data_IF_027658272444
#
_entry.id   IF_027658272444
#
_cell.length_a   1.000
_cell.length_b   1.000
_cell.length_c   1.000
_cell.angle_alpha   90.00
_cell.angle_beta   90.00
_cell.angle_gamma   90.00
#
_symmetry.space_group_name_H-M   'P 1'
#
loop_
_entity.id
_entity.type
_entity.pdbx_description
1 polymer ?
#
# COMPACT_ATOMS: atom_id res chain seq x y z
N UNK A 1 -31.76 21.55 -13.35
CA UNK A 1 -32.10 21.27 -12.18
C UNK A 1 -31.12 20.34 -11.87
N UNK A 2 -29.59 20.39 -11.84
CA UNK A 2 -28.45 19.69 -12.02
C UNK A 2 -27.07 19.86 -11.36
N UNK A 3 -27.07 20.41 -10.52
CA UNK A 3 -25.82 21.13 -10.13
C UNK A 3 -25.61 20.79 -8.89
N UNK A 4 -26.41 20.35 -8.39
CA UNK A 4 -26.21 20.48 -6.58
C UNK A 4 -26.28 19.03 -6.05
N UNK A 5 -25.31 17.92 -6.89
CA UNK A 5 -25.58 16.53 -6.15
C UNK A 5 -23.88 15.88 -6.29
N UNK A 6 -23.05 17.21 -6.64
CA UNK A 6 -21.84 17.21 -6.33
C UNK A 6 -21.47 18.07 -5.25
N UNK A 7 -21.77 17.45 -4.31
CA UNK A 7 -21.35 17.86 -2.58
C UNK A 7 -19.67 17.29 -2.49
N UNK A 8 -19.00 18.25 -2.79
CA UNK A 8 -17.39 18.05 -2.89
C UNK A 8 -17.19 18.27 -1.76
N UNK A 9 -16.98 16.69 -0.98
CA UNK A 9 -16.41 16.28 -0.18
C UNK A 9 -15.09 17.14 -0.02
N UNK A 10 -15.27 18.97 0.93
CA UNK A 10 -14.14 19.90 1.22
C UNK A 10 -13.35 19.25 2.12
N UNK A 11 -12.38 19.06 2.21
CA UNK A 11 -11.39 18.71 3.11
C UNK A 11 -11.51 19.82 4.32
N UNK A 12 -12.09 19.21 5.74
CA UNK A 12 -12.38 20.03 6.56
C UNK A 12 -10.82 21.14 7.03
N UNK A 13 -10.96 22.04 7.43
CA UNK A 13 -9.71 22.84 7.56
C UNK A 13 -9.06 22.39 8.91
N UNK A 14 -9.54 21.15 9.46
CA UNK A 14 -8.68 20.47 10.66
C UNK A 14 -7.97 19.27 9.49
N UNK A 15 -8.57 19.06 8.41
CA UNK A 15 -7.35 18.36 7.72
C UNK A 15 -6.17 18.21 7.01
N UNK A 16 -6.22 19.85 6.56
CA UNK A 16 -5.39 20.40 5.96
C UNK A 16 -4.13 20.64 7.37
N UNK A 17 -4.89 21.00 8.50
CA UNK A 17 -3.79 21.14 9.52
C UNK A 17 -3.38 19.97 10.07
N UNK A 18 -3.94 18.84 10.42
CA UNK A 18 -2.95 17.28 10.70
C UNK A 18 -2.20 16.98 9.38
N UNK A 19 -2.69 17.58 8.18
CA UNK A 19 -1.71 17.24 7.13
C UNK A 19 -0.14 18.29 7.16
N UNK A 20 -0.93 19.57 7.35
CA UNK A 20 0.76 20.86 7.47
C UNK A 20 1.60 19.74 8.66
N UNK A 21 0.51 19.61 9.94
CA UNK A 21 1.26 19.08 11.31
C UNK A 21 2.22 18.66 10.99
N UNK A 22 1.93 17.20 10.57
CA UNK A 22 2.46 15.96 9.91
C UNK A 22 3.98 16.14 9.21
N UNK A 23 3.75 17.22 7.76
CA UNK A 23 4.79 17.40 7.35
C UNK A 23 5.65 18.31 8.11
N UNK A 24 5.44 19.01 8.53
CA UNK A 24 6.10 20.55 9.67
C UNK A 24 6.66 19.46 10.88
N UNK A 25 5.92 18.52 11.39
CA UNK A 25 6.94 17.74 12.25
C UNK A 25 8.26 16.60 12.05
N UNK A 26 7.73 16.28 10.29
CA UNK A 26 8.46 15.46 9.40
C UNK A 26 9.88 16.46 9.74
N UNK A 27 9.83 17.17 9.01
CA UNK A 27 10.91 18.43 8.50
C UNK A 27 11.65 18.81 9.65
N UNK A 28 11.29 18.98 10.80
CA UNK A 28 11.48 19.00 11.82
C UNK A 28 12.18 18.51 12.80
N UNK A 29 11.94 17.05 12.75
CA UNK A 29 12.98 15.98 13.11
C UNK A 29 13.79 16.24 12.07
N UNK A 30 13.80 16.34 11.45
CA UNK A 30 14.78 16.17 10.12
C UNK A 30 16.02 16.90 10.22
N UNK A 31 14.98 18.52 10.38
CA UNK A 31 16.45 19.64 10.89
C UNK A 31 16.52 19.15 11.98
N UNK A 32 16.15 19.20 13.41
CA UNK A 32 16.44 18.67 14.61
C UNK A 32 17.83 17.87 14.95
N UNK A 33 17.94 16.81 14.14
CA UNK A 33 18.45 15.71 14.10
C UNK A 33 20.12 16.27 13.02
N UNK A 34 19.57 17.30 12.16
CA UNK A 34 21.03 17.44 11.18
C UNK A 34 21.49 18.62 11.80
N UNK A 35 21.22 19.75 13.40
CA UNK A 35 21.54 20.57 13.67
C UNK A 35 22.08 19.76 14.73
N UNK A 36 21.88 18.84 15.73
CA UNK A 36 22.42 18.67 16.21
C UNK A 36 23.51 17.29 16.10
N UNK A 37 23.37 16.74 14.71
CA UNK A 37 24.66 16.08 14.37
C UNK A 37 25.84 16.87 13.87
N UNK A 38 25.09 18.02 13.45
CA UNK A 38 26.41 19.22 13.24
C UNK A 38 27.96 18.90 13.42
N UNK A 39 27.94 18.88 15.56
CA UNK A 39 28.86 18.78 16.18
C UNK A 39 30.13 17.35 15.29
N UNK A 40 29.57 16.11 14.83
CA UNK A 40 30.39 15.47 14.32
C UNK A 40 29.89 14.88 12.76
N UNK A 41 30.46 15.61 11.91
CA UNK A 41 30.33 15.12 10.85
C UNK A 41 31.43 13.79 10.42
N UNK A 42 31.12 12.28 10.21
CA UNK A 42 31.65 11.83 9.80
C UNK A 42 30.39 10.55 9.07
N UNK A 43 31.46 10.02 7.56
CA UNK A 43 30.38 9.67 7.07
C UNK A 43 29.68 8.54 7.31
N UNK A 44 30.06 7.68 8.48
CA UNK A 44 29.68 6.50 9.15
C UNK A 44 28.40 7.08 9.92
N UNK A 45 28.73 8.02 10.37
CA UNK A 45 27.17 8.40 11.41
C UNK A 45 26.29 9.14 10.40
N UNK A 46 26.49 9.53 9.36
CA UNK A 46 25.31 9.73 8.02
C UNK A 46 24.68 8.76 7.67
N UNK A 47 25.59 7.72 7.47
CA UNK A 47 25.33 6.17 6.91
C UNK A 47 24.72 5.23 7.41
N UNK A 48 25.20 4.89 8.40
CA UNK A 48 25.06 3.65 9.10
C UNK A 48 24.39 4.02 10.86
N UNK A 49 24.30 5.92 10.81
CA UNK A 49 23.62 6.20 12.67
C UNK A 49 24.65 5.82 13.43
N UNK A 50 25.86 5.81 13.08
CA UNK A 50 26.96 5.64 14.55
C UNK A 50 26.57 4.22 15.02
N UNK A 51 25.94 3.87 14.91
CA UNK A 51 25.47 2.03 14.97
C UNK A 51 25.14 1.71 16.53
N UNK A 52 24.56 3.35 17.35
CA UNK A 52 24.90 3.31 18.55
C UNK A 52 22.81 3.45 18.59
N UNK A 53 22.04 3.32 18.10
CA UNK A 53 20.46 3.91 18.10
C UNK A 53 19.93 2.10 19.00
N UNK A 54 19.16 2.34 19.88
CA UNK A 54 18.21 1.16 20.56
C UNK A 54 17.35 0.51 19.29
N UNK A 55 17.44 -1.18 19.55
CA UNK A 55 17.05 -1.89 18.34
C UNK A 55 15.23 -1.80 18.11
N UNK A 56 14.60 -0.78 18.73
CA UNK A 56 12.77 -0.83 18.91
C UNK A 56 12.84 0.61 17.78
N UNK A 57 13.26 2.08 17.74
CA UNK A 57 13.22 2.58 16.57
C UNK A 57 13.83 1.97 15.22
N UNK A 58 14.91 1.32 15.39
CA UNK A 58 15.45 0.36 14.18
C UNK A 58 14.41 -0.42 13.38
N UNK A 59 14.20 -1.69 14.76
CA UNK A 59 12.86 -2.65 14.21
C UNK A 59 11.58 -1.38 13.53
N UNK A 60 11.14 -0.47 14.02
CA UNK A 60 9.65 -0.07 13.90
C UNK A 60 10.19 0.62 12.35
N UNK A 61 11.04 1.13 12.26
CA UNK A 61 11.74 2.15 10.69
C UNK A 61 11.82 1.09 9.50
N UNK A 62 12.27 -0.23 10.26
CA UNK A 62 13.13 -1.15 9.12
C UNK A 62 11.10 -1.70 8.47
N UNK A 63 10.57 -1.82 9.70
CA UNK A 63 8.52 -2.27 9.11
C UNK A 63 7.95 -1.29 8.54
N UNK A 64 8.49 0.19 9.03
CA UNK A 64 7.49 1.79 8.02
C UNK A 64 8.10 1.46 6.17
N UNK A 65 9.70 0.89 6.17
CA UNK A 65 10.23 0.52 5.07
C UNK A 65 9.66 -0.38 4.18
N UNK A 66 9.33 -1.16 4.70
CA UNK A 66 8.55 -2.63 4.01
C UNK A 66 7.28 -1.99 3.70
N UNK A 67 6.02 -1.77 4.69
CA UNK A 67 5.22 -1.02 3.84
C UNK A 67 5.45 0.31 2.98
N UNK A 68 4.54 -0.16 1.87
CA UNK A 68 4.36 0.97 0.69
C UNK A 68 2.39 1.27 0.33
N UNK A 69 2.82 2.66 -0.24
CA UNK A 69 1.51 3.07 -0.27
C UNK A 69 0.75 1.95 -1.49
N UNK A 70 1.34 1.51 -2.06
CA UNK A 70 0.76 -0.10 -3.30
C UNK A 70 0.23 -0.87 -2.27
N UNK A 71 1.07 -1.59 -0.73
CA UNK A 71 0.00 -2.24 0.00
C UNK A 71 -0.77 -1.84 0.73
N UNK A 72 -1.21 -0.17 1.27
CA UNK A 72 -1.70 0.33 1.93
C UNK A 72 -2.87 0.46 1.49
N UNK A 73 -3.26 0.58 -0.10
CA UNK A 73 -4.29 1.11 -1.13
C UNK A 73 -4.62 -0.15 -1.99
N UNK A 74 -3.96 -1.08 -1.93
CA UNK A 74 -3.89 -2.41 -2.96
C UNK A 74 -4.53 -3.28 -1.96
N UNK A 75 -3.94 -3.61 -1.12
CA UNK A 75 -4.74 -4.46 -0.22
C UNK A 75 -5.98 -4.69 -0.01
N UNK A 76 -6.46 -3.74 0.30
CA UNK A 76 -7.67 -3.08 0.46
C UNK A 76 -8.86 -3.98 -0.40
N UNK A 77 -8.14 -3.07 -2.05
CA UNK A 77 -8.80 -3.51 -2.89
C UNK A 77 -8.94 -4.58 -3.30
N UNK A 78 -7.65 -5.40 -3.12
CA UNK A 78 -7.87 -6.92 -4.02
C UNK A 78 -8.61 -7.64 -2.45
N UNK A 79 -8.49 -7.31 -1.25
CA UNK A 79 -9.51 -8.11 -0.39
C UNK A 79 -11.01 -8.16 -0.80
N UNK A 80 -11.51 -6.50 -1.13
CA UNK A 80 -13.01 -6.50 -1.71
C UNK A 80 -13.09 -7.05 -2.99
N UNK A 81 -12.58 -7.34 -4.03
CA UNK A 81 -12.74 -8.21 -5.10
C UNK A 81 -12.86 -9.57 -4.90
N UNK A 82 -11.33 -10.28 -4.08
CA UNK A 82 -11.12 -11.55 -4.38
C UNK A 82 -11.20 -12.32 -2.50
N UNK A 83 -11.85 -11.52 -1.80
CA UNK A 83 -11.37 -11.65 -0.28
C UNK A 83 -10.51 -12.29 -0.03
N UNK A 84 -10.95 -12.92 1.28
CA UNK A 84 -9.72 -13.33 2.25
C UNK A 84 -8.36 -14.52 1.53
N UNK A 85 -8.57 -14.93 0.47
CA UNK A 85 -7.62 -15.56 -0.76
C UNK A 85 -6.18 -14.73 0.07
N UNK A 86 -5.88 -13.45 -0.20
CA UNK A 86 -4.92 -12.77 -0.10
C UNK A 86 -3.81 -13.07 1.52
N UNK A 87 -4.74 -13.88 2.11
CA UNK A 87 -4.00 -13.76 3.88
C UNK A 87 -2.64 -15.34 3.06
N UNK A 88 -3.21 -16.43 2.16
CA UNK A 88 -2.18 -16.91 1.85
C UNK A 88 -0.86 -16.34 1.76
N UNK A 89 -0.56 -15.44 0.80
CA UNK A 89 0.34 -14.14 0.00
C UNK A 89 1.07 -14.03 1.19
N UNK A 90 0.45 -13.19 2.11
CA UNK A 90 0.97 -12.62 3.57
C UNK A 90 1.74 -13.65 4.04
N UNK A 91 1.02 -15.01 4.47
CA UNK A 91 2.05 -15.83 5.11
C UNK A 91 2.66 -16.63 4.71
N UNK A 92 3.03 -16.73 3.72
CA UNK A 92 4.03 -16.88 2.58
C UNK A 92 5.37 -16.08 2.77
N UNK A 93 4.97 -14.74 2.78
CA UNK A 93 5.75 -13.73 2.87
C UNK A 93 6.48 -13.66 4.18
N UNK A 94 5.39 -14.09 5.17
CA UNK A 94 5.64 -13.63 6.78
C UNK A 94 7.21 -14.69 6.80
N UNK A 95 6.71 -16.35 6.55
CA UNK A 95 7.46 -17.10 6.44
C UNK A 95 8.97 -17.00 5.74
N UNK A 96 8.51 -16.50 4.48
CA UNK A 96 9.78 -16.15 3.87
C UNK A 96 10.70 -14.64 4.80
N UNK A 97 10.36 -14.34 5.15
CA UNK A 97 11.00 -13.05 6.28
C UNK A 97 11.73 -13.53 7.24
N UNK A 98 10.99 -14.77 7.68
CA UNK A 98 11.95 -15.60 9.38
C UNK A 98 12.93 -15.91 8.61
N UNK A 99 12.91 -16.89 7.61
CA UNK A 99 13.76 -17.55 7.05
C UNK A 99 14.99 -16.81 6.90
N UNK A 100 14.61 -15.41 5.89
CA UNK A 100 15.32 -14.53 5.55
C UNK A 100 16.18 -13.94 6.61
N UNK A 101 15.35 -13.56 7.91
CA UNK A 101 16.09 -13.03 9.27
C UNK A 101 17.16 -14.17 9.99
N UNK A 102 16.92 -15.41 9.98
CA UNK A 102 17.46 -16.54 10.48
C UNK A 102 18.97 -16.88 9.72
N UNK A 103 19.15 -16.80 8.41
CA UNK A 103 20.18 -16.88 7.44
C UNK A 103 21.09 -15.63 7.26
N UNK A 104 20.36 -14.60 6.59
CA UNK A 104 21.41 -13.80 5.82
C UNK A 104 21.66 -12.83 7.43
N UNK A 105 20.84 -12.21 8.17
CA UNK A 105 21.23 -11.31 9.92
C UNK A 105 22.73 -12.08 10.22
N UNK A 106 22.66 -13.63 10.69
CA UNK A 106 23.92 -13.82 11.34
C UNK A 106 25.10 -13.74 9.78
N UNK A 107 24.73 -14.14 8.92
CA UNK A 107 25.82 -14.39 7.74
C UNK A 107 26.62 -12.74 7.45
N UNK A 108 25.58 -11.29 7.47
CA UNK A 108 26.19 -9.98 7.72
C UNK A 108 26.36 -9.38 8.79
N UNK A 109 25.85 -9.79 9.84
CA UNK A 109 25.90 -8.70 11.64
C UNK A 109 27.37 -8.45 11.42
N UNK A 110 28.03 -9.51 11.22
CA UNK A 110 29.77 -9.84 11.73
C UNK A 110 30.55 -9.19 11.01
N UNK A 111 30.32 -9.02 9.90
CA UNK A 111 30.84 -8.36 8.49
C UNK A 111 31.15 -7.06 8.88
N UNK A 112 30.17 -6.21 9.86
CA UNK A 112 30.47 -4.81 9.66
C UNK A 112 29.96 -3.68 8.46
N UNK A 113 29.48 -4.71 7.22
CA UNK A 113 29.74 -3.80 6.12
C UNK A 113 28.72 -2.46 6.07
N UNK A 114 28.71 -1.48 5.31
CA UNK A 114 28.04 -0.09 4.91
C UNK A 114 26.91 -0.57 3.88
N UNK A 115 27.50 -1.10 2.87
CA UNK A 115 26.63 -2.26 2.08
C UNK A 115 26.50 -2.95 2.07
N UNK A 116 24.98 -3.66 1.17
CA UNK A 116 24.73 -5.07 1.16
C UNK A 116 25.73 -5.78 -0.43
N UNK A 117 25.81 -4.45 -1.02
CA UNK A 117 26.77 -4.86 -2.16
C UNK A 117 28.10 -4.95 -1.87
N UNK A 118 29.08 -4.46 -0.71
CA UNK A 118 29.99 -4.61 -0.64
C UNK A 118 30.53 -6.55 0.23
N UNK A 119 29.28 -7.13 0.39
CA UNK A 119 29.49 -8.98 0.46
C UNK A 119 29.50 -9.60 -0.56
N UNK A 120 29.24 -8.87 -1.99
CA UNK A 120 29.52 -9.24 -3.32
C UNK A 120 31.17 -9.82 -3.35
N UNK A 121 32.00 -8.20 -3.44
CA UNK A 121 32.59 -8.15 -3.47
C UNK A 121 34.01 -8.85 -2.73
N UNK A 122 33.25 -9.37 -1.30
CA UNK A 122 34.12 -10.24 -0.25
C UNK A 122 34.10 -11.92 -0.79
N UNK A 123 32.78 -11.98 -1.36
CA UNK A 123 32.39 -13.26 -1.80
C UNK A 123 32.99 -13.53 -3.32
N UNK A 124 33.16 -12.60 -4.30
CA UNK A 124 33.57 -12.64 -5.45
C UNK A 124 35.06 -12.08 -5.90
N UNK A 125 35.74 -11.54 -4.84
CA UNK A 125 36.80 -10.78 -4.85
C UNK A 125 37.16 -10.08 -6.27
N UNK A 126 36.22 -9.19 -6.42
CA UNK A 126 35.84 -8.52 -7.40
C UNK A 126 35.23 -7.57 -7.52
N UNK A 127 35.93 -6.12 -7.60
CA UNK A 127 34.92 -5.12 -7.68
C UNK A 127 33.84 -4.78 -8.63
N UNK A 128 33.62 -5.50 -10.06
CA UNK A 128 33.22 -5.42 -11.11
C UNK A 128 32.03 -5.28 -10.67
N UNK A 129 31.78 -7.06 -9.86
CA UNK A 129 30.40 -7.34 -9.54
C UNK A 129 29.51 -6.83 -8.44
N UNK A 130 30.81 -6.14 -7.57
CA UNK A 130 29.67 -5.21 -6.56
C UNK A 130 29.65 -3.71 -7.77
N UNK A 131 30.18 -3.02 -8.48
CA UNK A 131 29.91 -2.02 -9.27
C UNK A 131 28.44 -2.28 -10.19
N UNK A 132 28.60 -3.56 -10.56
CA UNK A 132 27.30 -4.19 -11.52
C UNK A 132 25.71 -4.58 -10.58
N UNK A 133 26.16 -4.69 -9.41
CA UNK A 133 25.48 -5.42 -8.07
C UNK A 133 24.59 -4.05 -7.74
N UNK A 134 25.62 -2.78 -7.09
CA UNK A 134 24.65 -1.68 -7.25
C UNK A 134 24.56 -0.22 -8.24
N UNK A 135 24.45 -0.91 -9.08
CA UNK A 135 24.18 -0.05 -10.03
C UNK A 135 22.92 -1.05 -10.70
N UNK A 136 22.91 -2.11 -10.94
CA UNK A 136 21.19 -2.74 -10.71
C UNK A 136 20.38 -2.40 -9.59
N UNK A 137 21.07 -1.98 -9.01
CA UNK A 137 20.46 -1.59 -7.27
C UNK A 137 19.80 -0.44 -7.58
N UNK A 138 20.56 0.51 -7.93
CA UNK A 138 20.04 2.07 -8.02
C UNK A 138 18.88 2.06 -8.85
N UNK A 139 19.12 1.50 -10.23
CA UNK A 139 18.40 1.20 -11.08
C UNK A 139 16.81 0.83 -10.56
N UNK A 140 17.26 -0.68 -9.98
CA UNK A 140 15.87 -1.31 -9.61
C UNK A 140 14.97 -0.54 -8.91
N UNK A 141 15.93 0.46 -7.47
CA UNK A 141 15.02 1.18 -6.58
C UNK A 141 14.04 2.39 -6.92
N UNK A 142 14.72 3.01 -8.14
CA UNK A 142 14.78 4.13 -9.03
C UNK A 142 13.78 4.03 -9.40
N UNK A 143 13.22 3.04 -10.11
CA UNK A 143 12.06 2.63 -10.92
C UNK A 143 10.93 2.15 -9.58
N UNK A 144 11.36 1.47 -8.51
CA UNK A 144 10.14 1.04 -7.71
C UNK A 144 9.75 2.16 -6.83
N UNK A 145 10.87 3.33 -6.40
CA UNK A 145 10.13 4.24 -5.71
C UNK A 145 9.46 5.19 -6.49
N UNK A 146 9.38 5.37 -8.01
CA UNK A 146 8.46 6.11 -8.57
C UNK A 146 6.78 5.25 -8.53
N UNK A 147 7.00 4.06 -8.86
CA UNK A 147 5.72 3.87 -8.39
C UNK A 147 5.03 4.01 -6.94
N UNK A 148 5.87 4.17 -5.79
CA UNK A 148 5.86 4.02 -4.78
C UNK A 148 5.16 5.41 -4.09
N UNK A 149 5.77 6.12 -4.94
CA UNK A 149 5.29 8.10 -5.49
C UNK A 149 4.24 8.35 -5.72
N UNK A 150 3.93 7.38 -6.86
CA UNK A 150 2.15 7.46 -7.17
C UNK A 150 1.14 7.40 -6.09
N UNK A 151 0.98 6.16 -5.30
CA UNK A 151 0.12 5.86 -4.40
C UNK A 151 -0.30 6.90 -3.55
N UNK A 152 0.51 7.60 -2.81
CA UNK A 152 0.19 8.67 -1.95
C UNK A 152 -0.60 10.08 -2.90
N UNK A 153 0.43 10.43 -4.07
CA UNK A 153 -0.07 11.62 -5.35
C UNK A 153 -1.89 11.31 -5.54
N UNK A 154 -2.68 9.93 -5.82
CA UNK A 154 -3.28 9.46 -5.95
C UNK A 154 -4.34 9.93 -4.88
N UNK A 155 -4.19 9.25 -3.61
CA UNK A 155 -4.74 9.46 -2.83
C UNK A 155 -4.89 10.76 -2.46
N UNK A 156 -3.82 11.53 -2.57
CA UNK A 156 -3.72 13.55 -2.63
C UNK A 156 -4.72 14.02 -3.33
N UNK A 157 -4.77 13.40 -4.71
CA UNK A 157 -5.67 14.07 -5.59
C UNK A 157 -7.16 13.70 -5.59
N UNK A 158 -7.19 12.43 -5.01
CA UNK A 158 -8.74 12.13 -4.81
C UNK A 158 -9.27 13.03 -3.74
N UNK A 159 -8.77 12.99 -2.94
CA UNK A 159 -9.29 14.07 -1.62
C UNK A 159 -8.89 15.51 -1.57
N UNK A 160 -7.97 16.01 -2.40
CA UNK A 160 -8.04 17.78 -2.61
C UNK A 160 -8.24 18.32 -3.91
N UNK A 161 -8.47 17.36 -5.13
CA UNK A 161 -8.81 17.47 -6.24
C UNK A 161 -7.46 18.53 -6.85
N UNK A 162 -6.60 18.39 -6.36
CA UNK A 162 -5.41 19.13 -6.83
C UNK A 162 -4.76 17.86 -8.06
N UNK A 163 -4.01 18.82 -8.99
CA UNK A 163 -3.42 17.63 -10.28
C UNK A 163 -2.37 16.84 -9.35
N UNK A 164 -2.73 15.56 -10.11
CA UNK A 164 -1.49 14.26 -9.54
C UNK A 164 -0.52 14.80 -10.03
N UNK A 165 0.16 15.54 -11.06
CA UNK A 165 1.19 15.86 -11.63
C UNK A 165 2.03 16.73 -10.58
N UNK A 166 1.38 18.08 -9.56
CA UNK A 166 1.75 18.82 -8.53
C UNK A 166 1.79 18.51 -7.77
N UNK A 167 0.90 17.30 -7.27
CA UNK A 167 1.15 16.35 -5.67
C UNK A 167 2.28 15.82 -5.70
N UNK A 168 2.54 14.61 -7.04
CA UNK A 168 4.02 14.05 -6.58
C UNK A 168 5.00 14.86 -6.50
N UNK A 169 5.28 16.18 -7.57
CA UNK A 169 6.13 17.17 -7.13
C UNK A 169 7.04 17.32 -5.87
N UNK A 170 5.26 18.25 -4.98
CA UNK A 170 5.36 18.82 -4.12
C UNK A 170 5.84 17.73 -2.91
N UNK A 171 5.35 15.95 -2.85
CA UNK A 171 5.53 15.65 -1.64
C UNK A 171 6.91 14.96 -2.10
N UNK A 172 7.71 14.53 -3.36
CA UNK A 172 9.09 14.11 -3.39
C UNK A 172 9.73 15.28 -3.80
N UNK A 173 9.73 16.37 -3.72
CA UNK A 173 10.87 18.00 -3.08
C UNK A 173 10.69 18.08 -1.58
N UNK A 174 9.67 17.75 -0.90
CA UNK A 174 9.50 17.78 0.54
C UNK A 174 10.32 16.33 1.31
N UNK A 175 10.18 15.61 0.19
CA UNK A 175 10.87 14.19 1.19
C UNK A 175 12.25 14.11 0.64
N UNK A 176 12.87 14.66 -0.58
CA UNK A 176 14.43 14.76 -0.80
C UNK A 176 14.99 15.75 0.27
N UNK A 177 14.18 17.07 0.77
CA UNK A 177 14.79 17.67 1.22
C UNK A 177 14.95 17.27 2.67
N UNK A 178 14.11 17.20 3.22
CA UNK A 178 13.86 16.24 4.78
C UNK A 178 14.72 15.08 4.91
N UNK A 179 15.05 13.83 3.66
CA UNK A 179 16.02 12.88 3.92
C UNK A 179 17.77 13.26 3.63
N UNK A 180 17.75 14.12 2.85
CA UNK A 180 18.91 14.68 2.61
C UNK A 180 20.00 15.35 3.64
N UNK A 181 19.07 16.16 4.70
CA UNK A 181 19.47 16.99 5.76
C UNK A 181 19.41 16.12 6.68
N UNK A 182 18.60 15.28 6.98
CA UNK A 182 18.86 14.21 8.43
C UNK A 182 19.85 13.45 8.51
N UNK A 183 19.90 12.26 7.45
CA UNK A 183 20.57 10.96 7.59
C UNK A 183 19.99 10.14 8.06
N UNK A 184 20.44 8.93 7.69
CA UNK A 184 20.12 7.53 8.25
C UNK A 184 19.68 7.85 10.09
N UNK A 185 19.90 8.75 10.69
CA UNK A 185 19.15 8.61 12.35
C UNK A 185 17.78 9.16 12.14
N UNK A 186 18.00 10.80 11.01
CA UNK A 186 16.43 11.54 11.17
C UNK A 186 15.75 10.19 10.45
N UNK A 187 15.95 9.88 9.38
CA UNK A 187 14.93 8.83 8.50
C UNK A 187 14.48 7.48 9.72
N UNK A 188 15.04 7.38 10.25
CA UNK A 188 14.74 6.14 11.38
C UNK A 188 13.69 6.68 12.42
N UNK A 189 13.83 8.23 13.21
CA UNK A 189 12.96 8.87 13.80
C UNK A 189 11.78 8.86 13.25
N UNK A 190 12.27 9.78 12.26
CA UNK A 190 10.49 10.71 11.04
C UNK A 190 9.78 9.05 10.39
N UNK A 191 10.24 7.80 10.29
CA UNK A 191 9.97 6.87 10.39
C UNK A 191 8.86 6.26 11.20
N UNK A 192 9.73 6.95 12.91
CA UNK A 192 8.84 6.40 14.24
C UNK A 192 7.88 6.88 14.07
N UNK A 193 7.86 8.28 13.89
CA UNK A 193 6.46 9.06 13.86
C UNK A 193 5.33 8.71 12.88
N UNK A 194 5.56 8.68 11.57
CA UNK A 194 4.86 7.93 10.80
C UNK A 194 4.57 6.92 11.06
N UNK A 195 4.80 5.81 11.33
CA UNK A 195 4.29 4.56 11.55
C UNK A 195 3.19 4.62 12.94
N UNK A 196 3.46 5.79 14.15
CA UNK A 196 2.43 6.22 15.12
C UNK A 196 1.10 6.94 14.40
N UNK A 197 1.29 7.63 13.57
CA UNK A 197 0.45 7.88 12.53
C UNK A 197 -0.72 7.16 11.87
N UNK A 198 0.44 6.36 11.29
CA UNK A 198 -0.17 5.70 10.46
C UNK A 198 -1.45 4.22 11.26
N UNK A 199 -0.87 3.90 12.35
CA UNK A 199 -1.28 2.83 13.55
C UNK A 199 -2.64 3.89 14.13
N UNK A 200 -2.45 5.31 14.29
CA UNK A 200 -3.37 5.71 14.87
C UNK A 200 -4.97 6.61 13.98
N UNK A 201 -4.57 6.34 12.70
CA UNK A 201 -5.27 5.93 11.27
C UNK A 201 -5.94 4.55 11.26
N UNK A 202 -5.41 3.54 11.76
CA UNK A 202 -5.83 2.48 11.11
C UNK A 202 -6.85 2.23 12.42
N UNK A 203 -6.64 2.44 14.07
CA UNK A 203 -7.35 2.05 15.11
C UNK A 203 -8.65 3.02 14.89
N UNK A 204 -8.65 4.85 14.63
CA UNK A 204 -9.60 5.27 14.32
C UNK A 204 -10.58 4.53 12.92
N UNK A 205 -9.94 4.14 12.04
CA UNK A 205 -11.05 3.31 10.98
C UNK A 205 -11.95 2.26 11.65
N UNK A 206 -11.06 1.54 12.92
CA UNK A 206 -11.45 0.14 12.87
C UNK A 206 -12.54 1.17 13.84
N UNK A 207 -12.26 1.23 14.55
CA UNK A 207 -13.42 2.23 15.59
C UNK A 207 -14.53 2.72 15.24
N UNK A 208 -14.20 3.55 13.97
CA UNK A 208 -15.63 4.44 12.92
C UNK A 208 -16.24 2.91 12.42
N UNK A 209 -15.89 1.61 11.99
CA UNK A 209 -16.28 0.62 11.24
C UNK A 209 -17.28 0.20 12.26
N UNK A 210 -16.53 -0.13 13.47
CA UNK A 210 -17.76 -1.36 14.61
C UNK A 210 -18.76 -0.33 15.40
N UNK A 211 -18.43 1.12 14.91
CA UNK A 211 -19.81 1.97 15.38
C UNK A 211 -21.22 1.91 14.23
N UNK A 212 -20.51 1.85 12.85
CA UNK A 212 -20.84 1.77 11.69
C UNK A 212 -21.80 0.53 11.83
N UNK A 213 -20.78 -0.40 12.25
CA UNK A 213 -21.71 -1.98 11.68
C UNK A 213 -23.18 -2.48 13.15
N UNK A 214 -22.26 -1.77 14.22
CA UNK A 214 -23.86 -1.64 15.20
C UNK A 214 -24.61 -1.40 15.16
N UNK A 215 -25.07 0.16 14.31
CA UNK A 215 -26.14 0.79 13.90
C UNK A 215 -26.78 -0.22 12.69
N UNK A 216 -26.26 -0.66 11.68
CA UNK A 216 -27.11 -1.12 10.65
C UNK A 216 -27.34 -2.08 11.25
N UNK A 217 -26.79 -3.12 12.17
CA UNK A 217 -28.04 -3.99 12.81
C UNK A 217 -29.08 -3.82 12.90
N UNK A 218 -29.18 -2.76 14.35
CA UNK A 218 -30.01 -2.25 14.56
C UNK A 218 -31.11 -2.02 13.61
N UNK A 219 -30.50 -1.01 12.70
CA UNK A 219 -31.60 -0.79 11.79
C UNK A 219 -32.31 -2.27 10.78
N UNK A 220 -31.11 -3.26 10.40
CA UNK A 220 -32.06 -4.53 10.15
C UNK A 220 -32.76 -5.16 11.60
N UNK A 221 -32.77 -4.78 12.18
CA UNK A 221 -34.26 -5.41 13.56
C UNK A 221 -35.04 -4.22 13.67
N UNK A 222 -35.29 -3.49 13.26
CA UNK A 222 -36.42 -2.70 13.64
C UNK A 222 -37.36 -2.32 12.15
N UNK A 223 -36.96 -2.60 10.83
CA UNK A 223 -37.50 -3.11 9.97
C UNK A 223 -37.35 -4.09 9.03
N UNK A 224 -38.15 -4.77 8.19
CA UNK A 224 -38.19 -5.80 7.59
C UNK A 224 -37.96 -4.62 6.27
N UNK A 225 -37.06 -4.53 5.77
CA UNK A 225 -37.13 -3.23 4.12
C UNK A 225 -37.35 -4.52 2.99
N UNK A 226 -38.03 -3.88 2.24
CA UNK A 226 -38.88 -3.84 0.94
C UNK A 226 -37.12 -4.20 0.13
N UNK A 227 -37.23 -5.45 -1.14
CA UNK A 227 -35.83 -5.66 -1.62
C UNK A 227 -34.76 -4.44 -2.88
N UNK A 228 -35.16 -3.50 -2.69
CA UNK A 228 -34.90 -2.49 -3.22
C UNK A 228 -33.68 -1.37 -2.86
N UNK A 229 -33.01 -1.42 -1.75
CA UNK A 229 -31.84 -0.55 -1.40
C UNK A 229 -30.88 -1.21 -1.10
N UNK A 230 -30.06 -2.02 -1.19
CA UNK A 230 -28.81 -2.42 -1.04
C UNK A 230 -27.70 -1.52 -1.11
N UNK A 231 -27.50 -1.04 0.60
CA UNK A 231 -26.29 -0.40 0.66
C UNK A 231 -25.25 -1.32 0.55
N UNK A 232 -24.28 -0.65 -0.53
CA UNK A 232 -22.64 -1.60 -0.68
C UNK A 232 -21.81 -2.02 0.61
N UNK A 233 -21.81 -1.59 1.83
CA UNK A 233 -20.84 -1.08 2.63
C UNK A 233 -21.32 -2.71 3.81
N UNK A 234 -22.52 -2.91 3.63
CA UNK A 234 -22.74 -4.29 4.69
C UNK A 234 -22.49 -5.65 4.15
N UNK A 235 -21.84 -6.14 3.23
CA UNK A 235 -21.21 -7.35 2.62
C UNK A 235 -20.37 -8.07 3.18
N UNK A 236 -19.75 -7.69 3.93
CA UNK A 236 -18.82 -9.01 4.95
C UNK A 236 -19.67 -9.97 5.87
N UNK A 237 -20.94 -10.23 5.87
CA UNK A 237 -21.26 -11.27 6.20
C UNK A 237 -21.35 -12.43 5.19
N UNK A 238 -20.15 -13.20 5.09
CA UNK A 238 -20.16 -14.41 4.83
C UNK A 238 -22.24 -15.30 4.95
N UNK A 239 -22.59 -14.77 3.78
CA UNK A 239 -23.31 -16.05 3.29
C UNK A 239 -23.89 -17.06 4.56
N UNK A 240 -24.05 -17.18 5.81
CA UNK A 240 -25.15 -18.51 6.65
C UNK A 240 -25.70 -19.07 5.67
N UNK A 241 -25.92 -19.10 4.29
CA UNK A 241 -27.02 -19.63 3.52
C UNK A 241 -26.46 -21.14 3.10
N UNK A 242 -25.25 -21.18 3.82
CA UNK A 242 -24.68 -22.61 3.81
C UNK A 242 -25.03 -24.27 5.03
N UNK A 243 -25.29 -23.54 5.83
CA UNK A 243 -26.16 -24.13 7.17
C UNK A 243 -27.31 -24.22 7.07
N UNK A 244 -28.47 -23.84 6.81
CA UNK A 244 -29.62 -24.24 6.93
C UNK A 244 -30.36 -24.90 5.69
N UNK A 245 -29.34 -25.48 4.95
CA UNK A 245 -30.18 -26.36 3.61
C UNK A 245 -30.53 -27.69 4.12
N UNK A 246 -31.71 -27.91 5.15
CA UNK A 246 -32.21 -29.12 5.29
C UNK A 246 -33.89 -29.60 4.55
N UNK A 247 -34.13 -29.92 3.34
CA UNK A 247 -35.59 -30.01 3.38
C UNK A 247 -35.96 -28.78 2.83
N UNK A 248 -35.91 -29.05 0.88
CA UNK A 248 -37.36 -28.59 0.26
C UNK A 248 -36.59 -28.59 -1.31
N UNK A 249 -37.51 -29.71 -2.18
CA UNK A 249 -36.91 -29.56 -3.34
C UNK A 249 -36.90 -28.47 -4.21
N UNK A 250 -35.39 -27.82 -4.74
CA UNK A 250 -35.54 -26.85 -5.65
C UNK A 250 -35.17 -27.79 -7.04
N UNK A 251 -36.13 -27.60 -8.19
CA UNK A 251 -36.06 -28.26 -9.11
C UNK A 251 -34.85 -27.25 -10.50
N UNK A 252 -34.07 -28.19 -10.48
CA UNK A 252 -32.94 -27.48 -11.57
C UNK A 252 -33.83 -27.18 -12.93
N UNK A 253 -33.98 -26.22 -13.44
CA UNK A 253 -34.22 -26.61 -14.73
C UNK A 253 -32.86 -26.63 -15.50
N UNK A 254 -32.41 -27.16 -16.44
CA UNK A 254 -31.43 -27.38 -17.47
C UNK A 254 -31.13 -26.56 -18.78
N UNK A 255 -30.79 -25.51 -18.58
CA UNK A 255 -29.91 -24.53 -20.03
C UNK A 255 -30.20 -25.37 -20.91
N UNK A 256 -31.59 -25.32 -22.19
CA UNK A 256 -31.26 -26.18 -23.33
C UNK A 256 -30.67 -25.85 -24.72
N UNK A 257 -29.49 -26.78 -24.51
CA UNK A 257 -28.46 -26.81 -25.69
C UNK A 257 -29.41 -26.64 -27.23
N UNK A 258 -29.71 -26.21 -27.95
CA UNK A 258 -29.92 -26.19 -29.74
C UNK A 258 -28.74 -26.51 -30.40
N UNK A 259 -28.81 -27.65 -31.61
CA UNK A 259 -27.19 -28.09 -31.95
C UNK A 259 -28.17 -27.58 -33.78
N UNK A 260 -28.16 -26.30 -33.91
CA UNK A 260 -27.75 -25.92 -35.49
C UNK A 260 -26.89 -24.79 -35.91
N UNK A 261 -25.64 -25.40 -36.04
CA UNK A 261 -25.38 -24.41 -37.04
C UNK A 261 -23.63 -25.20 -37.21
N UNK A 262 -24.31 -25.99 -38.34
CA UNK A 262 -23.41 -26.75 -39.79
C UNK A 262 -22.46 -25.23 -40.58
N UNK A 263 -21.70 -24.58 -40.19
CA UNK A 263 -20.86 -23.78 -41.17
C UNK A 263 -19.61 -24.06 -40.74
N UNK A 264 -18.62 -24.52 -42.20
CA UNK A 264 -17.41 -25.06 -42.00
C UNK A 264 -15.99 -24.63 -41.29
N UNK A 265 -15.51 -24.67 -40.73
CA UNK A 265 -14.22 -24.55 -40.01
C UNK A 265 -12.79 -23.87 -41.09
N UNK A 266 -11.99 -22.78 -41.06
CA UNK A 266 -10.80 -22.74 -41.19
C UNK A 266 -10.39 -21.56 -39.98
N UNK A 267 -9.13 -21.56 -39.41
CA UNK A 267 -8.33 -20.84 -39.34
C UNK A 267 -8.80 -20.22 -38.15
N UNK A 268 -7.76 -20.76 -36.89
CA UNK A 268 -7.18 -19.75 -35.72
C UNK A 268 -6.02 -18.91 -35.88
N UNK A 269 -5.86 -17.33 -35.68
CA UNK A 269 -4.42 -17.01 -35.89
C UNK A 269 -4.17 -16.79 -34.34
N UNK A 270 -3.34 -17.65 -33.78
CA UNK A 270 -1.91 -17.06 -32.34
C UNK A 270 -2.20 -15.37 -32.64
N UNK A 271 -2.23 -14.83 -32.16
CA UNK A 271 -1.58 -13.09 -31.58
C UNK A 271 -2.67 -12.05 -31.12
N UNK A 272 -2.07 -11.52 -29.93
CA UNK A 272 -2.99 -10.41 -29.24
C UNK A 272 -3.34 -10.72 -27.79
N UNK A 273 -2.34 -10.36 -27.16
CA UNK A 273 -3.09 -9.87 -25.77
C UNK A 273 -3.46 -8.02 -26.09
N UNK A 274 -4.47 -8.70 -25.00
CA UNK A 274 -5.39 -6.97 -24.86
C UNK A 274 -5.34 -7.05 -23.30
N UNK A 275 -4.73 -5.73 -23.83
CA UNK A 275 -4.61 -4.46 -22.51
C UNK A 275 -6.28 -4.57 -22.17
N UNK A 276 -6.49 -4.92 -21.17
CA UNK A 276 -7.96 -4.87 -20.73
C UNK A 276 -8.22 -3.97 -19.38
N UNK A 277 -7.56 -2.16 -19.33
CA UNK A 277 -7.75 -1.10 -18.58
C UNK A 277 -8.64 -0.10 -19.18
N UNK A 278 -8.13 -0.03 -20.15
CA UNK A 278 -9.53 0.99 -21.27
C UNK A 278 -10.75 0.61 -21.35
N UNK A 279 -11.17 -0.32 -21.38
CA UNK A 279 -12.78 -1.47 -21.96
C UNK A 279 -13.99 -1.11 -21.01
N UNK A 280 -13.35 -1.04 -19.57
CA UNK A 280 -13.80 -1.73 -18.63
C UNK A 280 -14.54 -0.42 -18.32
N UNK A 281 -13.91 0.98 -18.24
CA UNK A 281 -14.02 2.35 -18.12
C UNK A 281 -15.41 2.63 -18.98
N UNK A 282 -15.26 2.49 -20.61
CA UNK A 282 -16.39 2.69 -21.36
C UNK A 282 -17.83 2.35 -21.11
N UNK A 283 -17.35 0.89 -20.36
CA UNK A 283 -19.16 0.30 -20.57
C UNK A 283 -19.98 0.67 -19.23
N UNK A 284 -18.87 1.85 -18.20
CA UNK A 284 -19.77 2.09 -17.27
C UNK A 284 -20.11 3.66 -17.55
N UNK A 285 -19.70 4.24 -18.26
CA UNK A 285 -20.03 5.76 -18.64
C UNK A 285 -21.34 5.62 -19.48
N UNK A 286 -21.63 4.87 -20.45
CA UNK A 286 -22.65 4.61 -21.22
C UNK A 286 -24.01 4.17 -20.99
N UNK A 287 -24.25 4.00 -19.60
CA UNK A 287 -24.88 3.43 -18.72
C UNK A 287 -25.80 4.24 -17.58
N UNK A 288 -25.45 5.63 -18.13
CA UNK A 288 -26.35 6.90 -16.96
C UNK A 288 -26.82 7.93 -17.44
#
# INVERSE_FOLDING_TARGET
>A
MGSDVLDTHHFHIGDYVVFGLTICVSIGIGIFYAIMGSRKRNTSEYLVGGRSMSFLPVAISLMVSFESSIMMLGLPAEAYVYGLQFVWWTFGVFCAQMIAVSFIVPLLHPLRITSAYEYLELRFQSRAVRLMGTLLGILTYTWYMGIVLFGPAVALEAVTGYPLWNSIVVISVVSIIYTSIGGLKAVIWTDVFQALVMFMGIFAILIKETELHSKCEQFHVAEPLPRALEYPVCCWSIPRSIADADDTEVRWQPLNYSPHAHGPLAEMPTSGVPLGFHSAFDEYCHSR
#
